data_IF_206519439168
#
_entry.id   IF_206519439168
#
_cell.length_a   1.000
_cell.length_b   1.000
_cell.length_c   1.000
_cell.angle_alpha   90.00
_cell.angle_beta   90.00
_cell.angle_gamma   90.00
#
_symmetry.space_group_name_H-M   'P 1'
#
loop_
_entity.id
_entity.type
_entity.pdbx_description
1 polymer ?
#
# COMPACT_ATOMS: atom_id res chain seq x y z
N UNK A 1 -19.73 46.81 20.00
CA UNK A 1 -19.73 45.98 19.07
C UNK A 1 -18.42 45.55 18.26
N UNK A 2 -17.56 45.68 18.03
CA UNK A 2 -16.45 45.21 16.83
C UNK A 2 -15.33 44.37 17.92
N UNK A 3 -14.99 44.34 19.20
CA UNK A 3 -14.20 43.40 19.64
C UNK A 3 -14.76 41.99 19.92
N UNK A 4 -16.36 41.98 19.61
CA UNK A 4 -17.12 40.86 20.36
C UNK A 4 -16.53 39.97 18.70
N UNK A 5 -17.09 40.73 17.85
CA UNK A 5 -17.02 39.94 16.38
C UNK A 5 -15.99 39.74 16.59
N UNK A 6 -14.52 39.93 16.44
CA UNK A 6 -13.07 39.60 16.17
C UNK A 6 -12.47 38.58 16.89
N UNK A 7 -13.29 38.22 18.24
CA UNK A 7 -13.20 37.38 19.26
C UNK A 7 -13.68 36.15 18.80
N UNK A 8 -14.72 36.12 18.23
CA UNK A 8 -15.23 34.54 17.33
C UNK A 8 -15.07 34.40 16.29
N UNK A 9 -14.26 35.52 15.19
CA UNK A 9 -13.58 35.29 14.29
C UNK A 9 -12.27 34.90 15.01
N UNK A 10 -11.61 35.04 15.85
CA UNK A 10 -10.67 34.23 16.10
C UNK A 10 -10.76 32.74 16.51
N UNK A 11 -11.52 32.48 17.47
CA UNK A 11 -12.17 31.61 17.75
C UNK A 11 -12.49 30.41 16.80
N UNK A 12 -13.02 30.90 15.78
CA UNK A 12 -13.30 30.19 14.63
C UNK A 12 -12.01 29.53 13.86
N UNK A 13 -10.92 30.45 13.98
CA UNK A 13 -9.49 30.00 12.90
C UNK A 13 -8.57 28.73 14.07
N UNK A 14 -9.43 28.87 15.47
CA UNK A 14 -8.57 28.06 16.25
C UNK A 14 -9.10 26.80 16.04
N UNK A 15 -10.48 26.51 15.67
CA UNK A 15 -10.93 25.51 15.54
C UNK A 15 -10.60 24.55 14.42
N UNK A 16 -9.99 24.56 13.52
CA UNK A 16 -9.55 23.63 12.29
C UNK A 16 -7.94 23.74 12.30
N UNK A 17 -7.73 22.68 13.25
CA UNK A 17 -6.68 21.65 13.96
C UNK A 17 -6.94 20.06 12.72
N UNK A 18 -6.85 19.80 12.16
CA UNK A 18 -7.42 18.93 11.16
C UNK A 18 -5.71 18.30 10.93
N UNK A 19 -5.23 17.53 11.95
CA UNK A 19 -4.11 16.75 11.92
C UNK A 19 -3.95 15.90 10.25
N UNK A 20 -3.09 16.73 9.69
CA UNK A 20 -2.84 16.47 8.44
C UNK A 20 -1.64 15.19 8.35
N UNK A 21 -2.66 14.04 8.38
CA UNK A 21 -2.05 12.38 8.83
C UNK A 21 -1.31 12.17 7.46
N UNK A 22 0.08 11.83 7.47
CA UNK A 22 0.48 11.45 6.23
C UNK A 22 -0.33 9.90 6.12
N UNK A 23 -0.60 9.95 4.64
CA UNK A 23 -0.99 8.44 3.95
C UNK A 23 0.59 7.41 4.24
N UNK A 24 0.39 6.59 5.09
CA UNK A 24 1.67 5.24 5.45
C UNK A 24 2.02 4.93 3.82
N UNK A 25 3.40 4.50 3.87
CA UNK A 25 3.50 4.31 2.37
C UNK A 25 4.42 2.97 2.23
N UNK A 26 3.92 1.93 1.78
CA UNK A 26 4.93 0.59 1.82
C UNK A 26 6.33 0.88 1.76
N UNK A 27 7.08 0.68 2.18
CA UNK A 27 8.76 0.22 2.39
C UNK A 27 9.31 -0.76 2.49
N UNK A 28 10.22 -1.44 1.26
CA UNK A 28 10.58 -2.71 1.25
C UNK A 28 9.67 -3.44 1.43
N UNK A 29 8.77 -3.74 0.82
CA UNK A 29 7.41 -4.67 1.01
C UNK A 29 7.19 -4.65 2.57
N UNK A 30 7.08 -3.81 3.18
CA UNK A 30 5.80 -3.65 4.17
C UNK A 30 4.92 -2.17 4.27
N UNK A 31 4.00 -2.62 4.91
CA UNK A 31 3.14 -0.79 5.15
C UNK A 31 2.81 -1.28 6.81
N UNK A 32 2.95 -0.49 7.46
CA UNK A 32 2.42 -0.43 8.35
C UNK A 32 1.36 0.27 9.08
N UNK A 33 0.32 -0.25 9.51
CA UNK A 33 -1.21 0.22 9.13
C UNK A 33 -1.89 0.28 10.94
N UNK A 34 -0.75 0.00 11.53
CA UNK A 34 -1.14 -0.19 13.19
C UNK A 34 -1.92 1.28 13.80
N UNK A 35 -1.51 2.15 13.18
CA UNK A 35 -1.92 3.23 13.75
C UNK A 35 -3.22 4.14 12.72
N UNK A 36 -3.71 3.23 11.66
CA UNK A 36 -4.50 3.44 10.76
C UNK A 36 -5.51 3.33 11.21
N UNK A 37 -6.91 4.60 11.54
CA UNK A 37 -7.92 4.16 11.57
C UNK A 37 -9.08 4.44 11.00
N UNK A 38 -9.43 3.16 10.17
CA UNK A 38 -10.29 3.20 9.02
C UNK A 38 -11.84 3.49 8.81
N UNK A 39 -12.25 3.94 10.26
CA UNK A 39 -13.71 4.72 10.63
C UNK A 39 -13.16 6.27 10.48
N UNK A 40 -12.19 6.78 10.68
CA UNK A 40 -12.02 7.97 10.84
C UNK A 40 -10.95 8.80 9.66
N UNK A 41 -9.99 8.03 9.49
CA UNK A 41 -8.64 8.59 8.53
C UNK A 41 -9.22 7.65 6.91
N UNK A 42 -10.69 7.25 6.94
CA UNK A 42 -10.87 6.63 5.71
C UNK A 42 -10.24 5.71 4.91
N UNK A 43 -10.33 5.13 3.98
CA UNK A 43 -9.61 4.33 2.62
C UNK A 43 -8.53 4.88 2.27
N UNK A 44 -7.17 3.66 2.30
CA UNK A 44 -5.84 4.34 2.70
C UNK A 44 -5.60 3.46 1.07
N UNK A 45 -4.63 3.85 0.24
CA UNK A 45 -3.81 3.56 -0.98
C UNK A 45 -2.36 2.30 -0.41
N UNK A 46 -2.73 1.57 -0.95
CA UNK A 46 -1.22 0.89 -0.71
C UNK A 46 0.21 1.21 -1.74
N UNK A 47 0.14 2.21 -1.61
CA UNK A 47 0.85 3.05 -2.39
C UNK A 47 2.53 2.68 -2.03
N UNK A 48 3.85 2.35 -2.78
CA UNK A 48 4.67 2.39 -2.32
C UNK A 48 5.93 1.34 -2.73
N UNK A 49 7.11 0.71 -2.30
CA UNK A 49 7.63 -0.14 -2.32
C UNK A 49 7.09 -1.42 -2.55
N UNK A 50 6.97 -2.48 -3.18
CA UNK A 50 6.60 -3.89 -3.32
C UNK A 50 7.63 -4.62 -3.08
N UNK A 51 7.27 -5.85 -2.49
CA UNK A 51 8.28 -6.74 -3.33
C UNK A 51 7.70 -7.77 -4.80
N UNK A 52 9.08 -7.74 -5.36
CA UNK A 52 8.55 -7.87 -6.86
C UNK A 52 9.76 -9.20 -7.33
N UNK A 53 8.66 -9.99 -7.68
CA UNK A 53 9.32 -11.46 -8.75
C UNK A 53 9.20 -11.85 -9.99
N UNK A 54 10.21 -11.43 -10.80
CA UNK A 54 9.76 -10.64 -12.30
C UNK A 54 9.65 -13.23 -12.70
N UNK A 55 9.08 -13.00 -13.73
CA UNK A 55 9.09 -14.20 -14.41
C UNK A 55 8.82 -14.95 -13.36
N UNK A 56 7.63 -15.09 -12.26
CA UNK A 56 7.41 -16.12 -11.14
C UNK A 56 6.23 -15.81 -11.00
N UNK A 57 5.25 -16.94 -10.54
CA UNK A 57 3.62 -16.67 -10.13
C UNK A 57 4.11 -17.91 -8.64
N UNK A 58 4.44 -16.81 -7.53
CA UNK A 58 4.30 -17.12 -6.64
C UNK A 58 3.26 -18.05 -5.47
N UNK A 59 2.64 -19.15 -5.02
CA UNK A 59 1.55 -19.16 -4.23
C UNK A 59 2.18 -18.59 -2.60
N UNK A 60 1.04 -18.33 -1.81
CA UNK A 60 1.49 -18.89 -0.16
C UNK A 60 2.39 -19.55 0.06
N UNK A 61 1.90 -21.24 0.00
CA UNK A 61 2.73 -22.09 0.20
C UNK A 61 4.47 -22.20 -0.24
N UNK A 62 4.43 -21.05 -1.56
CA UNK A 62 5.85 -21.46 -1.89
C UNK A 62 7.05 -20.34 -0.75
N UNK A 63 6.46 -19.24 0.10
CA UNK A 63 6.80 -18.14 1.03
C UNK A 63 7.21 -19.30 2.34
N UNK A 64 6.06 -20.45 2.47
CA UNK A 64 6.32 -21.46 3.52
C UNK A 64 7.68 -21.99 3.88
N UNK A 65 7.53 -22.61 2.22
CA UNK A 65 9.02 -23.70 2.36
C UNK A 65 10.04 -23.04 2.22
N UNK A 66 10.12 -21.56 2.43
CA UNK A 66 11.14 -21.14 2.42
C UNK A 66 12.29 -21.21 1.46
N UNK A 67 11.70 -21.37 0.27
CA UNK A 67 12.65 -20.99 -0.91
C UNK A 67 13.26 -19.71 -1.02
N UNK A 68 14.51 -19.60 -1.62
CA UNK A 68 15.26 -18.48 -1.92
C UNK A 68 14.79 -18.02 -3.25
N UNK A 69 13.87 -16.95 -3.74
CA UNK A 69 13.75 -16.62 -4.71
C UNK A 69 14.20 -15.11 -4.72
N UNK A 70 15.01 -14.99 -5.98
CA UNK A 70 15.34 -13.60 -6.40
C UNK A 70 14.42 -12.32 -6.00
N UNK A 71 14.64 -11.28 -5.85
CA UNK A 71 13.58 -10.42 -5.28
C UNK A 71 14.47 -9.03 -5.50
N UNK A 72 13.26 -7.97 -5.85
CA UNK A 72 13.62 -6.28 -6.23
C UNK A 72 12.79 -6.09 -5.41
N UNK A 73 12.67 -4.35 -5.38
CA UNK A 73 11.43 -3.77 -5.05
C UNK A 73 10.93 -2.65 -6.45
N UNK A 74 9.58 -2.69 -6.30
CA UNK A 74 8.99 -1.99 -7.39
C UNK A 74 8.02 -1.23 -6.75
N UNK A 75 8.04 -0.06 -7.24
CA UNK A 75 7.32 1.33 -6.93
C UNK A 75 5.79 0.43 -7.49
N UNK A 76 4.77 0.93 -6.57
CA UNK A 76 3.00 0.41 -6.67
C UNK A 76 2.42 1.60 -6.32
N UNK A 77 1.08 2.14 -7.11
CA UNK A 77 0.75 1.25 -8.29
C UNK A 77 1.89 1.91 -9.65
N UNK A 78 2.58 0.87 -10.47
CA UNK A 78 3.17 1.46 -11.86
C UNK A 78 3.39 0.50 -12.75
N UNK A 79 4.11 0.58 -13.75
CA UNK A 79 4.04 -0.79 -14.82
C UNK A 79 5.58 -1.01 -14.37
N UNK A 80 5.63 -2.69 -14.90
CA UNK A 80 6.98 -3.05 -14.97
C UNK A 80 7.80 -2.78 -16.31
N UNK A 81 7.01 -2.20 -17.03
CA UNK A 81 7.77 -2.24 -18.18
C UNK A 81 9.01 -0.77 -18.47
N UNK A 82 9.96 -1.64 -18.90
CA UNK A 82 11.13 -0.86 -19.12
C UNK A 82 12.18 -0.65 -17.82
N UNK A 83 11.49 -1.45 -16.62
CA UNK A 83 12.31 -1.85 -15.75
C UNK A 83 13.60 -2.26 -15.44
N UNK A 84 14.31 -2.60 -14.55
CA UNK A 84 15.68 -2.90 -14.61
C UNK A 84 15.62 -4.57 -13.77
N UNK A 85 15.66 -5.72 -14.00
CA UNK A 85 15.98 -6.97 -13.37
C UNK A 85 17.25 -7.39 -13.51
N UNK A 86 18.42 -7.55 -12.55
CA UNK A 86 19.35 -7.88 -12.68
C UNK A 86 20.05 -7.61 -13.83
N UNK A 87 20.19 -6.47 -13.96
CA UNK A 87 20.65 -5.80 -15.46
C UNK A 87 20.09 -5.52 -16.38
N UNK A 88 19.14 -6.44 -16.87
CA UNK A 88 18.27 -6.10 -17.95
C UNK A 88 16.83 -5.48 -18.01
N UNK A 89 16.93 -4.47 -19.06
CA UNK A 89 15.38 -4.18 -19.03
C UNK A 89 14.36 -5.43 -19.04
N UNK A 90 13.55 -5.12 -18.68
CA UNK A 90 11.94 -5.91 -18.54
C UNK A 90 11.41 -5.23 -19.49
N UNK A 91 10.67 -6.47 -20.46
CA UNK A 91 9.59 -6.23 -21.70
C UNK A 91 8.18 -5.99 -20.62
N UNK A 92 7.10 -5.88 -21.54
CA UNK A 92 6.03 -5.46 -21.19
C UNK A 92 5.20 -6.81 -21.58
N UNK A 93 5.65 -7.82 -21.73
CA UNK A 93 5.00 -9.31 -21.85
C UNK A 93 5.99 -10.08 -20.86
N UNK A 94 5.50 -10.61 -20.06
CA UNK A 94 5.46 -11.26 -18.86
C UNK A 94 4.11 -11.61 -18.05
N UNK A 95 4.72 -12.10 -16.21
CA UNK A 95 4.36 -12.39 -15.32
C UNK A 95 5.18 -12.21 -14.09
N UNK A 96 4.33 -11.95 -13.19
CA UNK A 96 5.68 -11.31 -11.57
C UNK A 96 4.45 -12.11 -10.71
N UNK A 97 5.01 -11.92 -9.76
CA UNK A 97 4.61 -11.76 -8.13
C UNK A 97 4.56 -10.76 -7.54
N UNK A 98 3.66 -9.92 -7.30
CA UNK A 98 3.72 -8.76 -6.17
C UNK A 98 3.77 -9.25 -5.10
N UNK A 99 4.13 -8.91 -4.06
CA UNK A 99 3.62 -9.32 -2.67
C UNK A 99 4.08 -8.19 -1.62
N UNK A 100 3.18 -8.00 -0.82
CA UNK A 100 3.45 -6.32 0.29
C UNK A 100 2.43 -6.87 1.69
N UNK A 101 3.49 -6.88 2.49
CA UNK A 101 2.98 -7.06 4.31
C UNK A 101 2.64 -6.24 4.94
N UNK A 102 1.59 -6.27 5.05
CA UNK A 102 0.60 -5.64 5.48
C UNK A 102 0.16 -5.46 6.90
N UNK A 103 0.24 -4.26 8.05
CA UNK A 103 0.46 -4.79 9.51
C UNK A 103 -0.53 -3.68 10.15
N UNK A 104 -1.62 -4.86 10.54
CA UNK A 104 -2.82 -4.27 11.46
C UNK A 104 -2.78 -4.16 13.10
N UNK A 105 -3.75 -3.23 13.35
CA UNK A 105 -3.87 -3.32 14.86
C UNK A 105 -4.53 -4.52 15.31
N UNK A 106 -4.24 -5.20 16.32
CA UNK A 106 -4.78 -6.41 16.88
C UNK A 106 -6.59 -6.02 16.64
N UNK A 107 -7.12 -6.87 16.31
CA UNK A 107 -9.05 -6.97 16.16
C UNK A 107 -9.21 -5.61 15.67
N UNK A 108 -8.61 -5.72 14.60
CA UNK A 108 -9.42 -4.34 13.46
C UNK A 108 -10.44 -4.84 13.21
N UNK A 109 -11.64 -4.35 12.64
CA UNK A 109 -13.00 -4.76 11.90
C UNK A 109 -12.51 -5.40 10.61
N UNK A 110 -13.62 -5.90 10.12
CA UNK A 110 -12.94 -6.37 8.84
C UNK A 110 -12.79 -5.29 8.08
N UNK A 111 -11.94 -5.72 6.98
CA UNK A 111 -11.35 -4.83 5.78
C UNK A 111 -11.40 -5.37 4.27
N UNK A 112 -12.17 -4.78 3.68
CA UNK A 112 -11.89 -5.22 2.36
C UNK A 112 -10.52 -4.50 1.27
N UNK A 113 -10.37 -5.25 0.65
CA UNK A 113 -9.40 -5.01 -0.62
C UNK A 113 -9.93 -4.76 -1.98
N UNK A 114 -9.77 -3.63 -2.13
CA UNK A 114 -10.35 -3.14 -3.52
C UNK A 114 -9.18 -3.02 -4.83
N UNK A 115 -9.49 -4.13 -6.00
CA UNK A 115 -8.93 -3.62 -6.97
C UNK A 115 -9.32 -2.63 -8.33
N UNK A 116 -8.64 -1.99 -8.71
CA UNK A 116 -9.09 -1.32 -9.65
C UNK A 116 -9.23 -1.90 -11.35
N UNK A 117 -8.13 -1.96 -11.56
CA UNK A 117 -7.35 -2.11 -12.94
C UNK A 117 -6.12 -3.27 -12.48
N UNK A 118 -6.23 -4.92 -13.18
CA UNK A 118 -5.39 -5.31 -13.18
C UNK A 118 -5.15 -6.11 -14.71
N UNK A 119 -4.35 -5.57 -15.46
CA UNK A 119 -4.43 -6.29 -16.80
C UNK A 119 -3.18 -7.24 -16.97
N UNK A 120 -3.70 -8.60 -17.81
CA UNK A 120 -4.72 -8.73 -18.48
C UNK A 120 -5.12 -10.12 -17.70
N UNK A 121 -4.59 -10.80 -16.24
CA UNK A 121 -5.08 -11.50 -15.95
C UNK A 121 -4.08 -11.13 -14.16
N UNK A 122 -5.08 -11.96 -12.92
CA UNK A 122 -4.44 -11.71 -12.16
C UNK A 122 -5.14 -12.86 -10.77
N UNK A 123 -4.32 -13.63 -9.60
CA UNK A 123 -4.80 -14.12 -8.80
C UNK A 123 -4.25 -13.39 -7.68
N UNK A 124 -5.11 -13.21 -6.49
CA UNK A 124 -5.09 -12.73 -5.12
C UNK A 124 -5.05 -13.75 -4.10
N UNK A 125 -4.01 -13.67 -3.13
CA UNK A 125 -3.77 -14.29 -2.04
C UNK A 125 -3.81 -13.07 -0.86
N UNK A 126 -4.55 -13.92 0.14
CA UNK A 126 -4.48 -13.02 1.88
C UNK A 126 -4.28 -13.94 2.36
N UNK A 127 -3.46 -13.84 3.30
CA UNK A 127 -3.36 -14.78 4.50
C UNK A 127 -3.26 -16.82 4.65
N UNK A 128 -2.94 -16.86 3.20
CA UNK A 128 -2.73 -18.10 2.47
C UNK A 128 -3.74 -18.56 1.91
N UNK A 129 -4.66 -17.81 1.67
CA UNK A 129 -6.40 -18.10 0.91
C UNK A 129 -6.08 -17.42 -0.02
#
# INVERSE_FOLDING_TARGET
MRFRNLLILFLLILSCNSEIKNNPQAIKGEIDLRKWEFQKDGIINLDGEWDFYWDALLTPEDFEKKEIFSKEYIKFPDTWNDKIWEGKKLSSNGYATFRLKVKFKENEKPIAFRFREQATAFKVFWNNK
#
